data_IF_113743728732
#
_entry.id   IF_113743728732
#
_cell.length_a   1.000
_cell.length_b   1.000
_cell.length_c   1.000
_cell.angle_alpha   90.00
_cell.angle_beta   90.00
_cell.angle_gamma   90.00
#
_symmetry.space_group_name_H-M   'P 1'
#
loop_
_entity.id
_entity.type
_entity.pdbx_description
1 polymer ?
#
# COMPACT_ATOMS: atom_id res chain seq x y z
N UNK A 1 29.98 -32.62 21.39
CA UNK A 1 30.86 -31.95 20.01
C UNK A 1 31.08 -30.42 20.41
N UNK A 2 32.34 -30.17 20.45
CA UNK A 2 32.05 -28.08 20.27
C UNK A 2 31.97 -27.93 18.57
N UNK A 3 31.19 -27.30 18.46
CA UNK A 3 31.32 -26.56 17.17
C UNK A 3 32.35 -24.99 16.96
N UNK A 4 32.99 -25.02 16.05
CA UNK A 4 34.19 -24.18 16.13
C UNK A 4 33.85 -23.44 14.50
N UNK A 5 34.43 -22.05 14.30
CA UNK A 5 34.46 -20.88 12.79
C UNK A 5 35.33 -21.78 12.28
N UNK A 6 34.55 -22.35 11.03
CA UNK A 6 35.18 -22.92 9.67
C UNK A 6 35.07 -24.25 9.80
N UNK A 7 34.01 -25.04 10.89
CA UNK A 7 33.54 -26.19 10.53
C UNK A 7 32.37 -26.79 9.42
N UNK A 8 32.58 -27.62 8.82
CA UNK A 8 31.29 -27.71 7.84
C UNK A 8 30.44 -28.61 8.77
N UNK A 9 28.92 -27.49 8.85
CA UNK A 9 28.05 -28.53 9.02
C UNK A 9 26.79 -28.78 8.28
N UNK A 10 26.33 -29.78 8.83
CA UNK A 10 24.86 -30.08 7.98
C UNK A 10 23.33 -29.84 8.71
N UNK A 11 22.72 -29.10 8.24
CA UNK A 11 21.34 -29.26 9.17
C UNK A 11 20.81 -30.61 9.33
N UNK A 12 20.35 -30.59 10.77
CA UNK A 12 19.59 -31.81 11.49
C UNK A 12 18.11 -31.85 10.91
N UNK A 13 17.45 -30.13 10.69
CA UNK A 13 15.99 -30.65 10.47
C UNK A 13 15.97 -30.18 8.82
N UNK A 14 17.16 -29.94 8.12
CA UNK A 14 16.70 -30.01 6.64
C UNK A 14 17.96 -30.19 5.34
N UNK A 15 17.54 -30.60 4.61
CA UNK A 15 18.49 -30.87 3.55
C UNK A 15 19.61 -29.81 3.19
N UNK A 16 20.71 -29.75 3.78
CA UNK A 16 21.43 -28.75 3.39
C UNK A 16 22.59 -28.80 4.59
N UNK A 17 23.53 -27.96 4.05
CA UNK A 17 24.60 -27.46 5.19
C UNK A 17 25.83 -26.64 4.38
N UNK A 18 26.37 -26.10 4.88
CA UNK A 18 27.26 -24.76 4.82
C UNK A 18 28.41 -24.88 5.89
N UNK A 19 29.38 -23.91 5.92
CA UNK A 19 30.55 -23.66 6.57
C UNK A 19 30.18 -22.57 7.70
N UNK A 20 30.46 -22.57 9.42
CA UNK A 20 30.05 -21.82 10.33
C UNK A 20 31.13 -20.40 10.03
N UNK A 21 30.52 -19.64 9.84
CA UNK A 21 31.35 -18.03 9.57
C UNK A 21 31.32 -17.20 11.09
N UNK A 22 30.12 -17.03 11.82
CA UNK A 22 30.32 -16.64 12.76
C UNK A 22 29.53 -17.39 14.40
N UNK A 23 29.70 -16.95 15.29
CA UNK A 23 28.99 -17.39 16.32
C UNK A 23 28.05 -16.05 17.04
N UNK A 24 26.63 -15.66 17.10
CA UNK A 24 25.85 -14.66 17.46
C UNK A 24 25.14 -15.23 19.00
N UNK A 25 25.70 -15.02 19.98
CA UNK A 25 26.02 -15.04 21.29
C UNK A 25 26.13 -16.75 21.72
N UNK A 26 25.12 -17.48 22.76
CA UNK A 26 25.36 -19.10 23.24
C UNK A 26 24.92 -20.27 22.29
N UNK A 27 23.84 -19.62 21.55
CA UNK A 27 23.19 -20.56 21.35
C UNK A 27 22.84 -20.37 19.78
N UNK A 28 23.58 -19.29 19.46
CA UNK A 28 23.06 -18.89 17.44
C UNK A 28 24.34 -19.00 16.70
N UNK A 29 23.99 -19.47 15.78
CA UNK A 29 25.33 -19.90 14.75
C UNK A 29 24.97 -19.18 13.60
N UNK A 30 25.97 -18.47 13.23
CA UNK A 30 25.78 -17.88 10.97
C UNK A 30 26.25 -19.70 10.45
N UNK A 31 25.60 -19.81 9.57
CA UNK A 31 26.15 -20.56 8.39
C UNK A 31 26.48 -20.45 7.38
N UNK A 32 27.42 -19.92 6.59
CA UNK A 32 27.28 -19.54 5.16
C UNK A 32 27.40 -21.13 3.96
N UNK A 33 26.64 -20.90 3.38
CA UNK A 33 25.75 -21.91 2.45
C UNK A 33 26.77 -22.13 1.16
N UNK A 34 26.34 -23.10 0.42
CA UNK A 34 26.89 -22.99 -0.59
C UNK A 34 26.73 -21.88 -1.93
N UNK A 35 25.68 -21.44 -1.64
CA UNK A 35 25.18 -20.23 -2.46
C UNK A 35 25.52 -19.01 -2.30
N UNK A 36 26.19 -18.96 -0.89
CA UNK A 36 27.13 -17.60 -0.36
C UNK A 36 26.45 -16.84 0.57
N UNK A 37 24.75 -17.41 0.78
CA UNK A 37 24.28 -16.99 1.79
C UNK A 37 24.19 -16.91 3.17
N UNK A 38 24.13 -16.58 3.79
CA UNK A 38 24.23 -16.14 5.41
C UNK A 38 23.23 -16.59 6.36
N UNK A 39 22.82 -17.33 6.92
CA UNK A 39 21.34 -18.23 7.74
C UNK A 39 22.46 -18.73 9.33
N UNK A 40 21.39 -17.69 9.60
CA UNK A 40 21.53 -17.87 11.26
C UNK A 40 20.56 -19.13 11.80
N UNK A 41 21.07 -20.51 12.50
CA UNK A 41 20.28 -21.27 12.77
C UNK A 41 20.89 -21.64 14.28
N UNK A 42 20.21 -22.96 15.05
CA UNK A 42 20.40 -23.09 16.14
C UNK A 42 21.66 -24.22 16.65
N UNK A 43 22.74 -23.92 17.46
CA UNK A 43 23.92 -24.54 17.72
C UNK A 43 23.50 -26.25 18.03
N UNK A 44 22.07 -26.33 18.20
CA UNK A 44 21.45 -27.87 18.65
C UNK A 44 21.10 -28.38 17.19
N UNK A 45 20.90 -27.86 16.19
CA UNK A 45 20.34 -28.35 14.70
C UNK A 45 21.81 -28.39 13.89
N UNK A 46 22.87 -28.58 14.35
CA UNK A 46 23.75 -27.99 13.30
C UNK A 46 24.74 -29.59 13.70
N UNK A 47 25.22 -30.37 12.93
CA UNK A 47 26.00 -31.43 13.25
C UNK A 47 27.55 -31.19 12.72
N UNK A 48 28.76 -31.01 12.79
CA UNK A 48 29.70 -31.14 11.79
C UNK A 48 30.24 -32.47 11.17
N UNK A 49 30.24 -32.52 10.32
CA UNK A 49 30.82 -33.56 9.23
C UNK A 49 32.36 -33.82 8.87
N UNK A 50 33.15 -34.62 9.34
CA UNK A 50 34.25 -34.53 8.62
C UNK A 50 34.41 -35.89 7.53
N UNK A 51 35.57 -35.49 7.08
CA UNK A 51 35.52 -35.56 5.46
C UNK A 51 36.20 -36.79 5.30
N UNK A 52 35.37 -38.37 4.99
CA UNK A 52 35.71 -39.47 4.95
C UNK A 52 36.95 -39.57 3.57
N UNK A 53 38.22 -40.68 4.22
CA UNK A 53 38.88 -40.75 3.48
C UNK A 53 38.98 -41.03 1.47
N UNK A 54 39.77 -40.29 0.62
CA UNK A 54 39.71 -40.20 -0.56
C UNK A 54 40.68 -41.30 -0.96
N UNK A 55 40.74 -42.20 -2.02
CA UNK A 55 41.95 -42.64 -2.37
C UNK A 55 42.13 -42.64 -4.12
N UNK A 56 43.43 -41.98 -4.34
CA UNK A 56 44.19 -42.12 -6.12
C UNK A 56 43.83 -41.06 -6.56
N UNK A 57 45.70 -40.56 -6.49
CA UNK A 57 45.95 -39.59 -7.23
C UNK A 57 46.14 -40.10 -8.77
N UNK A 58 46.57 -38.47 -9.41
CA UNK A 58 47.41 -38.93 -10.59
C UNK A 58 47.95 -37.40 -11.01
N UNK A 59 49.10 -37.41 -10.74
CA UNK A 59 50.30 -36.33 -11.49
C UNK A 59 50.34 -35.09 -11.87
N UNK A 60 51.02 -34.37 -11.64
CA UNK A 60 51.35 -32.87 -11.55
C UNK A 60 52.09 -32.39 -13.16
N UNK A 61 52.47 -31.27 -13.86
CA UNK A 61 53.05 -30.55 -13.05
C UNK A 61 52.63 -28.97 -13.06
N UNK A 62 53.35 -28.23 -12.21
CA UNK A 62 53.86 -26.81 -12.53
C UNK A 62 53.82 -25.79 -13.11
N UNK A 63 53.24 -24.17 -13.20
CA UNK A 63 53.82 -23.33 -13.47
C UNK A 63 53.51 -22.30 -12.26
N UNK A 64 54.53 -21.54 -12.79
CA UNK A 64 54.37 -20.06 -11.55
C UNK A 64 53.72 -19.09 -11.62
N UNK A 65 53.39 -17.44 -10.94
CA UNK A 65 52.48 -17.35 -10.20
C UNK A 65 51.74 -16.20 -11.81
N UNK A 66 50.59 -16.24 -12.27
CA UNK A 66 49.90 -15.28 -12.83
C UNK A 66 48.48 -14.42 -11.78
N UNK A 67 48.74 -12.98 -12.38
CA UNK A 67 47.78 -12.15 -11.56
C UNK A 67 46.91 -12.28 -11.07
N UNK A 68 46.44 -12.23 -9.78
CA UNK A 68 45.52 -12.01 -8.69
C UNK A 68 44.24 -10.88 -9.97
N UNK A 69 43.48 -11.93 -10.41
CA UNK A 69 42.27 -10.94 -11.12
C UNK A 69 41.70 -10.38 -10.05
N UNK A 70 41.61 -8.65 -9.77
CA UNK A 70 40.99 -8.22 -8.99
C UNK A 70 39.27 -8.82 -9.10
N UNK A 71 38.65 -9.40 -8.41
CA UNK A 71 37.46 -9.54 -8.02
C UNK A 71 36.72 -8.58 -8.81
N UNK A 72 35.76 -8.14 -9.23
CA UNK A 72 35.17 -7.18 -9.43
C UNK A 72 34.43 -6.58 -7.73
N UNK A 73 35.32 -5.70 -7.64
CA UNK A 73 34.62 -4.94 -5.91
C UNK A 73 33.13 -4.71 -6.24
N UNK A 74 32.15 -5.69 -5.88
CA UNK A 74 30.95 -5.22 -5.70
C UNK A 74 30.31 -3.86 -4.86
N UNK A 75 30.52 -3.09 -6.31
CA UNK A 75 29.56 -1.72 -5.68
C UNK A 75 29.02 -1.93 -4.82
N UNK A 76 29.08 -1.74 -3.54
CA UNK A 76 28.25 -1.36 -2.43
C UNK A 76 26.93 -0.33 -2.59
N UNK A 77 25.87 -0.78 -3.06
CA UNK A 77 24.79 -0.16 -3.59
C UNK A 77 25.17 1.08 -2.88
N UNK A 78 25.79 2.88 -3.49
CA UNK A 78 26.02 4.30 -2.98
C UNK A 78 25.02 4.53 -2.09
N UNK A 79 24.81 4.57 -0.90
CA UNK A 79 24.33 5.30 -0.37
C UNK A 79 23.88 6.32 -1.20
N UNK A 80 22.44 6.38 -1.66
CA UNK A 80 21.57 7.27 -2.29
C UNK A 80 21.56 8.90 -1.02
N UNK A 81 23.00 9.71 -1.48
CA UNK A 81 22.90 10.73 -0.57
C UNK A 81 22.67 11.93 -1.35
N UNK A 82 20.90 12.07 -1.44
CA UNK A 82 20.10 12.69 -1.78
C UNK A 82 19.03 12.40 -1.92
N UNK A 83 17.74 12.30 -1.11
CA UNK A 83 16.42 12.19 -1.48
C UNK A 83 16.40 13.66 -1.29
N UNK A 84 15.56 13.95 -1.87
CA UNK A 84 14.59 15.50 -2.45
C UNK A 84 14.01 15.76 -0.92
N UNK A 85 14.15 16.49 -0.62
CA UNK A 85 12.95 17.34 0.94
C UNK A 85 11.91 16.83 0.31
N UNK A 86 11.39 16.10 1.39
CA UNK A 86 10.04 15.52 1.29
C UNK A 86 9.27 16.34 1.36
N UNK A 87 8.46 17.27 0.46
CA UNK A 87 7.60 18.83 0.70
C UNK A 87 5.82 18.08 1.16
N UNK A 88 5.58 17.91 2.63
CA UNK A 88 4.53 17.59 2.98
C UNK A 88 3.68 18.94 3.54
N UNK A 89 3.87 19.69 2.98
CA UNK A 89 3.32 20.49 3.50
C UNK A 89 2.23 21.24 2.28
N UNK A 90 0.99 21.56 2.96
CA UNK A 90 0.27 21.99 2.13
C UNK A 90 -1.19 20.39 1.67
N UNK A 91 -0.61 19.26 2.09
CA UNK A 91 -1.39 18.24 2.11
C UNK A 91 -2.74 18.05 2.83
N UNK A 92 -3.66 18.17 2.22
CA UNK A 92 -5.00 18.66 2.68
C UNK A 92 -5.81 17.46 2.39
N UNK A 93 -6.60 16.75 2.89
CA UNK A 93 -7.81 15.75 2.84
C UNK A 93 -9.10 16.81 2.27
N UNK A 94 -9.47 16.67 1.15
CA UNK A 94 -10.64 17.44 0.95
C UNK A 94 -11.55 16.85 0.34
N UNK A 95 -12.91 16.22 0.43
CA UNK A 95 -13.53 15.09 -0.20
C UNK A 95 -15.11 15.75 0.26
N UNK A 96 -15.96 15.78 -0.96
CA UNK A 96 -17.07 16.32 -1.30
C UNK A 96 -18.11 15.70 -2.10
N UNK A 97 -18.96 15.02 -1.71
CA UNK A 97 -20.33 14.71 -2.64
C UNK A 97 -21.30 15.66 -3.49
N UNK A 98 -21.07 15.99 -4.83
CA UNK A 98 -21.92 16.53 -5.97
C UNK A 98 -23.23 15.63 -6.17
N UNK A 99 -24.70 16.56 -5.96
CA UNK A 99 -25.91 16.09 -6.18
C UNK A 99 -26.10 16.97 -7.27
N UNK A 100 -26.83 16.55 -8.73
CA UNK A 100 -26.80 17.13 -9.88
C UNK A 100 -28.23 16.39 -10.25
N UNK A 101 -28.95 17.46 -10.85
CA UNK A 101 -30.38 16.93 -12.02
C UNK A 101 -29.58 16.87 -13.05
N UNK A 102 -30.29 15.38 -13.86
CA UNK A 102 -30.30 14.92 -15.38
C UNK A 102 -30.24 16.11 -16.11
N UNK A 103 -29.40 16.32 -17.07
CA UNK A 103 -30.02 17.40 -17.82
C UNK A 103 -30.97 17.58 -18.90
N UNK A 104 -31.11 16.54 -19.44
CA UNK A 104 -32.14 16.56 -20.48
C UNK A 104 -33.76 16.20 -19.92
N UNK A 105 -33.89 16.44 -18.26
CA UNK A 105 -35.41 16.63 -18.19
C UNK A 105 -35.70 18.08 -17.19
N UNK A 106 -36.93 18.23 -17.47
CA UNK A 106 -37.56 19.19 -16.60
C UNK A 106 -36.97 18.74 -14.98
N UNK A 107 -36.56 20.30 -14.10
CA UNK A 107 -35.64 19.67 -12.97
C UNK A 107 -36.86 19.12 -12.10
N UNK A 108 -38.23 19.49 -12.11
CA UNK A 108 -38.73 18.62 -11.20
C UNK A 108 -39.16 17.16 -11.39
N UNK A 109 -38.67 17.05 -12.27
CA UNK A 109 -39.26 15.42 -13.00
C UNK A 109 -37.36 14.89 -12.94
N UNK A 110 -36.38 15.26 -13.00
CA UNK A 110 -34.63 14.94 -13.43
C UNK A 110 -34.59 14.19 -12.31
N UNK A 111 -33.82 12.72 -12.92
CA UNK A 111 -33.59 12.13 -11.69
C UNK A 111 -31.72 13.02 -10.88
N UNK A 112 -31.32 12.16 -9.92
CA UNK A 112 -30.28 13.45 -9.24
C UNK A 112 -29.31 12.06 -9.63
N UNK A 113 -28.08 12.75 -9.99
CA UNK A 113 -27.12 11.83 -9.91
C UNK A 113 -26.30 12.42 -8.95
N UNK A 114 -25.62 11.42 -8.51
CA UNK A 114 -24.43 11.83 -7.02
C UNK A 114 -22.93 11.52 -7.93
N UNK A 115 -22.25 12.36 -7.19
CA UNK A 115 -20.58 12.32 -7.39
C UNK A 115 -20.23 12.32 -6.55
N UNK A 116 -19.06 11.67 -6.12
CA UNK A 116 -17.50 11.64 -5.33
C UNK A 116 -16.58 12.65 -6.10
N UNK A 117 -16.24 14.04 -5.02
CA UNK A 117 -14.89 14.81 -5.40
C UNK A 117 -13.92 14.28 -4.82
N UNK A 118 -12.71 13.98 -5.20
CA UNK A 118 -11.54 13.89 -4.38
C UNK A 118 -10.53 15.20 -4.67
N UNK A 119 -11.10 16.10 -3.85
CA UNK A 119 -9.74 17.68 -4.34
C UNK A 119 -8.68 17.16 -3.34
N UNK A 120 -7.95 16.31 -3.66
CA UNK A 120 -6.76 16.16 -2.36
C UNK A 120 -6.18 15.59 -3.35
N UNK A 121 -4.57 15.54 -2.50
CA UNK A 121 -3.49 14.60 -3.61
C UNK A 121 -3.11 13.78 -3.04
N UNK A 122 -4.30 12.81 -2.85
CA UNK A 122 -4.13 12.11 -1.94
C UNK A 122 -5.17 10.61 -3.17
N UNK A 123 -4.57 9.63 -3.21
CA UNK A 123 -5.63 8.30 -3.72
C UNK A 123 -6.19 7.86 -2.38
N UNK A 124 -7.74 7.95 -3.19
CA UNK A 124 -8.81 7.29 -2.34
C UNK A 124 -9.45 6.05 -2.17
N UNK A 125 -9.32 4.99 -1.45
CA UNK A 125 -10.03 4.03 -1.63
C UNK A 125 -11.37 4.08 -0.90
N UNK A 126 -12.21 4.09 -1.49
CA UNK A 126 -13.68 4.60 -0.92
C UNK A 126 -14.81 3.45 -0.74
N UNK A 127 -15.92 3.44 0.25
CA UNK A 127 -16.99 3.16 0.38
C UNK A 127 -17.68 3.78 0.64
N UNK A 128 -18.98 4.19 -0.53
CA UNK A 128 -20.20 4.64 0.00
C UNK A 128 -21.16 4.04 -0.12
N UNK A 129 -22.47 4.66 1.10
CA UNK A 129 -23.39 3.92 1.10
C UNK A 129 -24.27 3.93 2.00
N UNK A 130 -25.45 3.38 1.70
CA UNK A 130 -27.13 4.33 2.53
C UNK A 130 -26.89 3.28 4.14
N UNK A 131 -27.52 3.76 5.30
CA UNK A 131 -27.46 3.64 6.60
C UNK A 131 -28.80 3.98 7.10
N UNK A 132 -29.08 3.18 7.37
CA UNK A 132 -30.71 2.70 7.87
C UNK A 132 -30.60 1.91 9.16
N UNK A 133 -31.40 2.45 10.15
CA UNK A 133 -30.96 1.60 11.79
C UNK A 133 -29.49 0.78 12.15
N UNK A 134 -28.71 1.99 11.68
CA UNK A 134 -27.15 1.45 11.85
C UNK A 134 -26.57 0.37 11.13
N UNK A 135 -27.61 0.05 10.37
CA UNK A 135 -26.91 -0.99 9.62
C UNK A 135 -26.27 -0.39 8.15
N UNK A 136 -25.38 -0.66 7.49
CA UNK A 136 -24.84 0.06 6.44
C UNK A 136 -25.08 -1.25 5.04
N UNK A 137 -25.33 -0.53 3.91
CA UNK A 137 -25.60 -1.02 2.83
C UNK A 137 -24.91 -0.64 1.90
N UNK A 138 -24.07 -0.80 1.37
CA UNK A 138 -22.88 -0.47 0.33
C UNK A 138 -23.57 -0.21 -1.02
N UNK A 139 -23.51 1.04 -1.84
CA UNK A 139 -23.86 0.70 -2.71
C UNK A 139 -23.21 1.15 -3.65
N UNK A 140 -21.71 1.72 -3.50
CA UNK A 140 -20.33 1.60 -4.59
C UNK A 140 -19.03 1.74 -3.71
N UNK A 141 -18.08 1.35 -4.06
CA UNK A 141 -16.97 1.52 -3.60
C UNK A 141 -15.79 0.86 -4.54
N UNK A 142 -14.85 1.49 -4.38
CA UNK A 142 -14.05 1.39 -5.51
C UNK A 142 -12.26 2.47 -4.86
N UNK A 143 -11.57 2.63 -6.04
CA UNK A 143 -10.30 3.44 -5.70
C UNK A 143 -10.45 4.96 -6.91
N UNK A 144 -10.32 6.19 -6.29
CA UNK A 144 -10.41 7.47 -7.00
C UNK A 144 -8.91 8.24 -6.94
N UNK A 145 -8.91 8.71 -8.10
CA UNK A 145 -7.74 9.24 -8.26
C UNK A 145 -7.42 10.57 -7.46
N UNK A 146 -5.75 11.24 -7.65
CA UNK A 146 -6.18 12.77 -6.81
C UNK A 146 -6.79 13.56 -7.90
N UNK A 147 -7.47 15.03 -6.95
CA UNK A 147 -7.45 15.74 -7.51
C UNK A 147 -8.64 15.12 -9.08
N UNK A 148 -9.67 14.33 -8.58
CA UNK A 148 -10.86 14.29 -9.72
C UNK A 148 -12.11 13.63 -9.14
N UNK A 149 -13.21 13.40 -9.90
CA UNK A 149 -14.64 12.74 -9.56
C UNK A 149 -14.58 11.81 -10.40
N UNK A 150 -15.59 11.14 -9.34
CA UNK A 150 -16.38 9.49 -9.99
C UNK A 150 -17.63 10.08 -9.81
N UNK A 151 -18.57 8.90 -10.55
CA UNK A 151 -19.60 8.75 -10.63
C UNK A 151 -20.09 7.96 -9.19
N UNK A 152 -20.99 7.63 -8.85
CA UNK A 152 -21.77 7.46 -7.51
C UNK A 152 -22.60 6.73 -8.11
N UNK A 153 -23.57 7.44 -7.97
CA UNK A 153 -25.06 6.40 -8.29
C UNK A 153 -25.75 7.87 -9.23
N UNK A 154 -27.24 7.25 -9.82
CA UNK A 154 -28.55 8.07 -9.83
C UNK A 154 -29.68 7.50 -9.05
N UNK A 155 -30.42 8.57 -8.46
CA UNK A 155 -31.85 8.04 -7.96
C UNK A 155 -32.72 9.16 -8.26
N UNK A 156 -34.09 8.54 -7.86
CA UNK A 156 -34.97 9.59 -8.22
C UNK A 156 -35.57 9.98 -6.88
N UNK A 157 -36.33 11.06 -7.00
CA UNK A 157 -36.27 11.95 -6.04
C UNK A 157 -37.36 11.76 -5.17
N UNK A 158 -38.28 10.48 -5.62
CA UNK A 158 -39.60 9.95 -4.93
C UNK A 158 -38.72 8.74 -3.84
N UNK A 159 -37.29 8.58 -4.30
CA UNK A 159 -36.94 7.38 -3.52
C UNK A 159 -35.77 7.96 -2.44
N UNK A 160 -35.50 9.28 -2.37
CA UNK A 160 -34.51 10.73 -1.96
C UNK A 160 -34.67 10.06 -0.36
N UNK A 161 -35.69 9.59 0.32
CA UNK A 161 -35.88 9.11 1.70
C UNK A 161 -35.27 8.04 2.15
N UNK A 162 -34.71 7.29 0.92
CA UNK A 162 -33.96 6.12 1.18
C UNK A 162 -32.41 6.33 1.53
N UNK A 163 -32.25 7.53 0.68
CA UNK A 163 -30.75 7.87 0.49
C UNK A 163 -30.78 9.74 1.68
N UNK A 164 -32.05 9.58 2.71
CA UNK A 164 -31.57 10.52 3.60
C UNK A 164 -30.66 10.94 4.49
N UNK A 165 -30.24 9.48 4.81
CA UNK A 165 -28.74 9.36 5.56
C UNK A 165 -27.76 8.30 4.58
N UNK A 166 -26.69 8.85 4.11
CA UNK A 166 -25.63 8.36 3.22
C UNK A 166 -24.42 8.40 4.48
N UNK A 167 -23.56 7.46 4.29
CA UNK A 167 -22.51 7.52 4.75
C UNK A 167 -21.47 6.92 3.93
N UNK A 168 -20.04 7.36 4.38
CA UNK A 168 -18.79 7.76 3.18
C UNK A 168 -17.54 6.78 4.22
N UNK A 169 -16.74 6.34 3.68
CA UNK A 169 -15.95 5.51 4.27
C UNK A 169 -14.48 5.88 3.12
N UNK A 170 -13.09 6.58 3.84
CA UNK A 170 -12.55 6.90 2.78
C UNK A 170 -11.15 6.19 3.66
N UNK A 171 -10.16 5.61 2.57
CA UNK A 171 -8.88 5.65 2.88
C UNK A 171 -7.44 6.30 2.24
N UNK A 172 -6.75 7.68 2.51
CA UNK A 172 -6.54 8.40 2.06
C UNK A 172 -4.37 7.43 1.73
N UNK A 173 -4.16 7.21 0.72
CA UNK A 173 -2.35 7.42 0.31
C UNK A 173 -2.20 7.02 -0.83
N UNK A 174 -0.76 7.20 -0.95
CA UNK A 174 -0.25 7.92 -2.18
C UNK A 174 0.89 6.48 -2.47
N UNK A 175 0.82 5.50 -3.59
CA UNK A 175 1.16 4.85 -4.11
C UNK A 175 2.62 5.04 -4.32
N UNK A 176 4.03 4.20 -4.33
CA UNK A 176 5.21 4.29 -4.48
C UNK A 176 5.63 6.04 -4.10
N UNK A 177 5.00 7.07 -2.76
CA UNK A 177 5.72 8.17 -2.56
C UNK A 177 5.37 8.14 -1.49
N UNK A 178 6.27 9.84 -0.74
CA UNK A 178 6.09 9.44 0.85
C UNK A 178 5.08 10.57 0.70
N UNK A 179 3.88 10.41 1.92
CA UNK A 179 3.12 11.12 2.12
C UNK A 179 2.59 11.54 3.81
N UNK A 180 1.97 12.58 4.10
CA UNK A 180 1.50 12.39 5.41
C UNK A 180 0.60 11.61 5.67
N UNK A 181 0.59 10.66 5.98
CA UNK A 181 -0.17 9.53 7.00
C UNK A 181 -1.82 10.29 7.20
N UNK A 182 -2.80 10.02 6.73
CA UNK A 182 -4.11 10.11 7.40
C UNK A 182 -5.10 9.25 8.09
N UNK A 183 -5.43 9.44 9.05
CA UNK A 183 -6.48 7.97 9.55
C UNK A 183 -7.37 8.16 8.57
N UNK A 184 -8.16 6.49 8.41
CA UNK A 184 -8.83 6.28 8.00
C UNK A 184 -10.28 6.95 8.21
N UNK A 185 -11.24 7.40 7.45
CA UNK A 185 -12.72 8.46 7.97
C UNK A 185 -13.38 7.75 7.40
N UNK A 186 -14.63 7.76 8.33
CA UNK A 186 -15.66 6.78 8.21
C UNK A 186 -16.95 8.70 8.85
N UNK A 187 -17.87 8.89 8.16
CA UNK A 187 -18.91 9.73 8.14
C UNK A 187 -19.57 9.63 7.65
N UNK A 188 -21.10 10.19 8.20
CA UNK A 188 -22.59 9.65 7.98
C UNK A 188 -23.09 10.93 7.72
N UNK A 189 -23.13 11.42 6.53
CA UNK A 189 -24.24 12.78 5.88
C UNK A 189 -25.37 12.22 5.92
N UNK A 190 -26.23 13.61 6.58
CA UNK A 190 -27.16 13.49 6.48
C UNK A 190 -27.91 14.80 5.62
N UNK A 191 -28.63 14.09 4.77
CA UNK A 191 -29.39 14.62 3.16
C UNK A 191 -30.43 15.82 3.97
N UNK A 192 -30.65 16.70 3.34
CA UNK A 192 -31.54 17.52 3.44
C UNK A 192 -32.83 17.53 2.54
N UNK A 193 -33.47 16.83 2.19
CA UNK A 193 -34.26 16.14 1.18
C UNK A 193 -34.85 17.35 0.68
N UNK A 194 -34.95 18.32 1.41
CA UNK A 194 -35.88 20.16 0.97
C UNK A 194 -35.37 20.40 0.14
N UNK A 195 -34.09 20.77 -0.32
CA UNK A 195 -32.68 21.08 -1.15
C UNK A 195 -32.65 20.53 -2.10
N UNK A 196 -33.07 19.44 -2.31
CA UNK A 196 -33.49 18.56 -3.97
C UNK A 196 -34.54 18.89 -4.61
N UNK A 197 -35.30 19.95 -3.90
CA UNK A 197 -36.62 20.32 -4.90
C UNK A 197 -36.48 21.62 -5.01
N UNK A 198 -35.21 22.62 -4.53
CA UNK A 198 -35.07 23.91 -4.65
C UNK A 198 -33.85 24.23 -5.75
N UNK A 199 -33.89 24.66 -6.97
CA UNK A 199 -33.47 25.10 -7.42
C UNK A 199 -32.10 26.03 -7.40
N UNK A 200 -32.82 26.94 -6.34
CA UNK A 200 -31.36 27.80 -5.76
C UNK A 200 -30.60 27.35 -4.85
N UNK A 201 -30.99 26.32 -4.41
CA UNK A 201 -29.96 25.38 -3.59
C UNK A 201 -28.74 24.61 -4.40
N UNK A 202 -28.76 24.60 -5.62
CA UNK A 202 -27.65 24.48 -7.11
C UNK A 202 -27.09 25.32 -7.06
N UNK A 203 -25.85 25.82 -7.22
CA UNK A 203 -25.23 26.51 -7.47
C UNK A 203 -24.19 26.23 -8.30
N UNK A 204 -23.56 27.20 -9.31
CA UNK A 204 -22.18 27.17 -9.83
C UNK A 204 -20.61 27.10 -9.05
N UNK A 205 -20.35 25.92 -9.48
CA UNK A 205 -19.52 25.54 -8.80
C UNK A 205 -17.91 24.96 -9.70
N UNK A 206 -16.75 25.59 -9.24
CA UNK A 206 -15.59 24.77 -10.38
C UNK A 206 -15.37 23.48 -10.69
N UNK A 207 -16.17 21.95 -10.23
CA UNK A 207 -15.82 20.58 -10.50
C UNK A 207 -16.41 20.77 -11.58
N UNK A 208 -18.02 21.24 -11.79
CA UNK A 208 -18.73 20.71 -12.92
C UNK A 208 -19.50 21.95 -14.17
N UNK A 209 -20.02 21.95 -15.50
CA UNK A 209 -20.24 23.46 -15.61
C UNK A 209 -21.76 23.67 -15.63
N UNK A 210 -22.34 22.79 -15.29
CA UNK A 210 -23.75 22.77 -14.39
C UNK A 210 -23.54 23.22 -13.05
N UNK A 211 -25.14 23.82 -12.54
CA UNK A 211 -25.16 23.89 -11.05
C UNK A 211 -25.80 22.51 -10.01
N UNK A 212 -24.66 22.45 -9.15
CA UNK A 212 -24.29 21.85 -8.80
C UNK A 212 -25.05 21.44 -6.85
N UNK A 213 -25.54 20.69 -6.33
CA UNK A 213 -25.85 20.79 -4.69
C UNK A 213 -24.16 20.08 -3.96
N UNK A 214 -23.28 21.16 -3.73
CA UNK A 214 -22.26 20.54 -2.67
C UNK A 214 -22.37 19.95 -1.58
N UNK A 215 -21.85 18.88 -1.06
CA UNK A 215 -21.66 18.64 0.56
C UNK A 215 -20.45 18.45 0.83
N UNK A 216 -19.97 19.00 1.74
CA UNK A 216 -18.17 18.79 2.00
C UNK A 216 -18.47 17.87 3.52
N UNK A 217 -17.70 16.47 2.95
CA UNK A 217 -17.70 15.55 3.70
C UNK A 217 -16.63 15.30 5.09
N UNK A 218 -15.50 15.80 4.08
CA UNK A 218 -13.99 16.10 4.91
C UNK A 218 -13.51 17.08 4.42
N UNK A 219 -13.05 18.25 5.06
CA UNK A 219 -11.89 19.07 4.77
C UNK A 219 -11.16 19.50 6.15
N UNK A 220 -9.97 18.99 5.78
CA UNK A 220 -8.96 19.27 7.04
C UNK A 220 -7.67 19.82 6.53
#
# INVERSE_FOLDING_TARGET
>A
MELNIGDRVRYLDAVGGGIITAFKGKDLVVVLEADGFETPVLRRQCVVVQPEEKPVRQVVPTKAPAPIKKEPEQEKPTLITKRPPINLAGERLVVKLAYLPEEDKAFNEAAVECYLINDSPYELLFNYAVVTNQAWMTLQSGSIEPNTKCYLETFNRDTLNERGHVGLQVIAFKPNAFYKSCQPRSKDVKLDPVKFYKVHCFNENPYFDEDALLVDVFDE
#
